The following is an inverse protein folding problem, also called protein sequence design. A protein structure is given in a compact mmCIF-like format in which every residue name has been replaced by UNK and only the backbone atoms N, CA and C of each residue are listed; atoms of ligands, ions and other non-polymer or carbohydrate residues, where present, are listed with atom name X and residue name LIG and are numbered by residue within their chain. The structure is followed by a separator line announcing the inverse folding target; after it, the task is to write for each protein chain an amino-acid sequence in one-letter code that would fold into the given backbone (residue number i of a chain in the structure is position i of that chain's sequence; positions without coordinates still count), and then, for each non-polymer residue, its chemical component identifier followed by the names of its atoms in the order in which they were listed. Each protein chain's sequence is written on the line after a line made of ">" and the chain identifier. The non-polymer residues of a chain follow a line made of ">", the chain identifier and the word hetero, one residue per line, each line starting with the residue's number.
data_IF_743135558488
#
_entry.id   IF_743135558488
#
_cell.length_a   1.000
_cell.length_b   1.000
_cell.length_c   1.000
_cell.angle_alpha   90.00
_cell.angle_beta   90.00
_cell.angle_gamma   90.00
#
_symmetry.space_group_name_H-M   'P 1'
#
loop_
_entity.id
_entity.type
_entity.pdbx_description
1 polymer ?
#
# COMPACT_ATOMS: atom_id res chain seq x y z
N UNK A 1 -19.60 -0.65 -1.34
CA UNK A 1 -19.09 0.49 -0.43
C UNK A 1 -20.28 1.44 -0.98
N UNK A 2 -20.42 1.92 -2.45
CA UNK A 2 -21.51 3.50 -2.72
C UNK A 2 -23.02 2.98 -2.64
N UNK A 3 -22.86 1.54 -2.54
CA UNK A 3 -24.78 0.87 -2.85
C UNK A 3 -25.47 0.95 -1.09
N UNK A 4 -24.58 0.76 -0.18
CA UNK A 4 -24.49 0.44 1.05
C UNK A 4 -24.96 1.92 1.96
N UNK A 5 -23.58 2.88 1.42
CA UNK A 5 -23.81 4.41 2.08
C UNK A 5 -25.13 5.27 1.40
N UNK A 6 -25.91 4.53 -0.01
CA UNK A 6 -26.96 5.44 -0.47
C UNK A 6 -28.50 4.71 0.37
N UNK A 7 -28.31 3.13 0.58
CA UNK A 7 -29.05 2.37 1.44
C UNK A 7 -29.24 3.72 2.92
N UNK A 8 -28.33 3.42 3.26
CA UNK A 8 -28.05 4.43 5.08
C UNK A 8 -28.66 5.22 4.30
N UNK A 9 -28.18 6.22 4.00
CA UNK A 9 -28.25 7.52 3.55
C UNK A 9 -30.03 7.68 3.55
N UNK A 10 -30.64 7.31 2.95
CA UNK A 10 -31.72 7.10 2.23
C UNK A 10 -32.95 6.55 3.74
N UNK A 11 -32.45 6.07 4.38
CA UNK A 11 -33.12 5.17 5.75
C UNK A 11 -32.76 6.71 6.52
N UNK A 12 -31.78 6.91 6.90
CA UNK A 12 -31.56 8.01 7.94
C UNK A 12 -32.62 9.31 7.59
N UNK A 13 -32.60 9.51 6.45
CA UNK A 13 -33.42 10.38 5.38
C UNK A 13 -35.25 10.34 5.91
N UNK A 14 -35.39 9.07 5.81
CA UNK A 14 -36.86 8.17 6.08
C UNK A 14 -37.13 8.77 7.41
N UNK A 15 -36.12 8.48 8.66
CA UNK A 15 -36.57 8.29 10.34
C UNK A 15 -36.45 9.60 11.14
N UNK A 16 -36.16 10.91 10.20
CA UNK A 16 -36.51 12.30 10.42
C UNK A 16 -35.52 12.83 10.47
N UNK A 17 -34.38 12.80 10.08
CA UNK A 17 -33.35 13.67 9.60
C UNK A 17 -32.35 14.32 10.65
N UNK A 18 -32.35 14.47 11.59
CA UNK A 18 -31.64 15.31 12.59
C UNK A 18 -29.72 14.92 12.66
N UNK A 19 -29.84 13.32 12.07
CA UNK A 19 -28.44 12.30 12.53
C UNK A 19 -27.93 11.89 11.17
N UNK A 20 -28.93 12.79 9.80
CA UNK A 20 -27.82 11.98 8.36
C UNK A 20 -26.73 12.10 8.60
N UNK A 21 -26.29 13.25 9.40
CA UNK A 21 -24.93 13.64 8.58
C UNK A 21 -23.86 12.70 9.69
N UNK A 22 -24.28 12.72 10.84
CA UNK A 22 -23.54 11.32 11.56
C UNK A 22 -23.78 10.10 10.91
N UNK A 23 -24.63 9.62 11.08
CA UNK A 23 -25.17 8.06 9.95
C UNK A 23 -24.36 8.35 8.61
N UNK A 24 -24.40 8.91 8.21
CA UNK A 24 -23.33 9.00 6.70
C UNK A 24 -21.70 8.82 7.04
N UNK A 25 -21.27 10.03 7.48
CA UNK A 25 -20.18 9.84 8.49
C UNK A 25 -19.44 8.63 9.31
N UNK A 26 -20.24 8.11 9.63
CA UNK A 26 -19.96 6.43 10.41
C UNK A 26 -20.12 5.72 9.19
N UNK A 27 -21.45 5.53 8.76
CA UNK A 27 -20.62 4.27 7.23
C UNK A 27 -19.56 4.77 6.43
N UNK A 28 -19.07 6.13 5.98
CA UNK A 28 -17.84 6.03 5.66
C UNK A 28 -16.74 5.79 6.22
N UNK A 29 -16.63 6.28 7.47
CA UNK A 29 -15.52 5.24 8.17
C UNK A 29 -16.02 3.74 8.42
N UNK A 30 -16.63 3.65 8.41
CA UNK A 30 -17.04 2.01 8.39
C UNK A 30 -16.33 1.10 7.59
N UNK A 31 -16.28 1.87 6.28
CA UNK A 31 -16.04 1.62 4.90
C UNK A 31 -14.58 1.57 4.79
N UNK A 32 -13.42 2.20 5.56
CA UNK A 32 -12.32 2.64 5.20
C UNK A 32 -11.66 1.41 5.69
N UNK A 33 -11.27 0.82 6.69
CA UNK A 33 -10.95 0.00 7.14
C UNK A 33 -10.50 -1.30 6.34
N UNK A 34 -11.83 -1.83 5.70
CA UNK A 34 -12.37 -2.63 4.43
C UNK A 34 -11.30 -2.63 3.19
N UNK A 35 -10.96 -0.63 2.85
CA UNK A 35 -10.02 -0.59 1.91
C UNK A 35 -8.97 -0.64 1.89
N UNK A 36 -8.58 -0.05 3.28
CA UNK A 36 -7.30 -0.31 3.46
C UNK A 36 -6.29 -1.04 3.99
N UNK A 37 -6.94 -1.95 4.75
CA UNK A 37 -6.43 -3.43 5.15
C UNK A 37 -5.56 -4.11 4.65
N UNK A 38 -6.00 -4.26 2.90
CA UNK A 38 -4.79 -4.91 1.79
C UNK A 38 -3.72 -3.65 1.39
N UNK A 39 -4.12 -2.73 1.28
CA UNK A 39 -3.22 -1.37 0.79
C UNK A 39 -2.20 -1.15 1.44
N UNK A 40 -2.04 -1.38 2.80
CA UNK A 40 -1.55 -1.37 3.94
C UNK A 40 -0.77 -2.42 3.88
N UNK A 41 -0.82 -4.27 3.92
CA UNK A 41 0.23 -4.83 3.74
C UNK A 41 1.07 -5.11 2.63
N UNK A 42 0.09 -4.59 1.14
CA UNK A 42 1.08 -4.33 0.15
C UNK A 42 1.98 -3.29 0.06
N UNK A 43 1.67 -2.37 1.03
CA UNK A 43 2.82 -1.31 1.17
C UNK A 43 3.84 -1.59 2.09
N UNK A 44 4.02 -2.44 3.11
CA UNK A 44 4.91 -3.07 3.91
C UNK A 44 5.87 -4.10 3.03
N UNK A 45 5.15 -4.90 1.83
CA UNK A 45 6.09 -6.10 1.30
C UNK A 45 6.66 -4.97 -0.04
N UNK A 46 5.99 -3.73 -0.41
CA UNK A 46 6.53 -3.53 -1.23
C UNK A 46 8.41 -2.63 -1.05
N UNK A 47 7.59 -1.66 0.73
CA UNK A 47 8.98 -1.60 1.33
C UNK A 47 10.25 -2.18 1.25
N UNK A 48 9.61 -3.93 1.97
CA UNK A 48 10.65 -4.33 2.31
C UNK A 48 11.50 -5.37 1.06
N UNK A 49 10.83 -5.54 0.17
CA UNK A 49 11.85 -5.92 -0.99
C UNK A 49 12.77 -5.51 -1.18
N UNK A 50 13.32 -3.97 -1.64
CA UNK A 50 14.20 -3.46 -1.12
C UNK A 50 15.54 -3.58 -0.25
N UNK A 51 14.60 -3.81 1.06
CA UNK A 51 15.77 -4.17 2.26
C UNK A 51 16.04 -5.57 1.93
N UNK A 52 15.29 -6.54 1.46
CA UNK A 52 15.42 -7.76 1.52
C UNK A 52 16.97 -8.13 0.19
N UNK A 53 17.01 -7.57 -0.64
CA UNK A 53 18.14 -7.09 -1.46
C UNK A 53 19.36 -6.57 -1.22
N UNK A 54 19.40 -5.58 -0.12
CA UNK A 54 20.51 -5.11 0.34
C UNK A 54 21.09 -5.72 1.30
N UNK A 55 20.27 -6.56 2.38
CA UNK A 55 20.58 -7.79 2.87
C UNK A 55 21.21 -8.43 1.67
N UNK A 56 21.45 -8.57 0.83
CA UNK A 56 21.74 -9.96 0.14
C UNK A 56 22.89 -9.58 -0.24
N UNK A 57 22.95 -8.01 -0.51
CA UNK A 57 24.50 -7.38 -0.89
C UNK A 57 25.50 -7.24 0.46
N UNK A 58 24.85 -7.56 1.63
CA UNK A 58 25.79 -7.53 2.92
C UNK A 58 26.28 -8.93 2.78
N UNK A 59 25.23 -10.16 2.71
CA UNK A 59 26.01 -11.55 3.09
C UNK A 59 26.37 -11.79 1.38
N UNK A 60 26.84 -11.30 0.46
CA UNK A 60 27.58 -11.92 -0.36
C UNK A 60 29.00 -11.42 -0.50
N UNK A 61 28.94 -9.67 0.30
CA UNK A 61 30.52 -9.53 0.47
C UNK A 61 30.93 -9.93 1.66
N UNK A 62 30.62 -10.40 2.57
CA UNK A 62 30.95 -10.69 4.23
C UNK A 62 31.32 -12.03 3.55
N UNK A 63 30.48 -13.33 2.71
CA UNK A 63 31.07 -14.16 1.52
C UNK A 63 32.76 -14.12 1.01
N UNK A 64 32.14 -13.04 0.43
CA UNK A 64 33.71 -12.54 -0.74
C UNK A 64 35.02 -12.34 -0.01
N UNK A 65 34.87 -11.63 1.65
CA UNK A 65 35.55 -11.13 2.69
C UNK A 65 36.19 -12.98 3.16
N UNK A 66 35.13 -13.48 3.73
CA UNK A 66 35.68 -15.01 3.99
C UNK A 66 36.54 -15.70 3.34
N UNK A 67 36.49 -15.41 1.91
CA UNK A 67 37.54 -15.99 0.60
C UNK A 67 38.65 -15.58 0.85
N UNK A 68 38.38 -13.74 1.09
CA UNK A 68 40.01 -13.60 0.79
C UNK A 68 40.66 -13.70 1.90
N UNK A 69 40.32 -14.15 3.34
CA UNK A 69 40.96 -14.62 4.70
C UNK A 69 41.66 -16.08 4.22
N UNK A 70 40.85 -17.21 3.85
CA UNK A 70 41.06 -18.35 3.68
C UNK A 70 42.28 -18.38 2.64
N UNK A 71 42.10 -17.96 1.42
CA UNK A 71 42.45 -18.21 0.15
C UNK A 71 43.57 -17.11 -0.47
N UNK A 72 43.31 -15.94 0.23
CA UNK A 72 44.00 -14.82 -0.29
C UNK A 72 43.50 -14.11 -1.06
N UNK A 73 44.05 -13.19 -2.06
CA UNK A 73 43.69 -12.25 -3.24
C UNK A 73 43.82 -13.19 -4.34
N UNK A 74 44.77 -14.26 -4.22
CA UNK A 74 45.31 -14.72 -5.96
C UNK A 74 43.95 -15.56 -6.86
N UNK A 75 42.70 -15.53 -6.04
CA UNK A 75 41.66 -15.99 -6.69
C UNK A 75 40.51 -15.14 -7.23
N UNK A 76 41.03 -14.53 -7.94
CA UNK A 76 40.02 -13.41 -9.02
C UNK A 76 39.08 -13.83 -8.91
N UNK A 77 38.38 -15.42 -9.24
CA UNK A 77 37.53 -16.20 -9.85
C UNK A 77 36.31 -16.18 -8.56
N UNK A 78 37.02 -17.08 -7.07
CA UNK A 78 35.94 -16.86 -6.37
C UNK A 78 35.89 -15.65 -5.99
N UNK A 79 36.78 -14.50 -5.95
CA UNK A 79 36.30 -13.32 -5.18
C UNK A 79 34.49 -12.33 -6.31
N UNK A 80 35.49 -12.52 -7.75
CA UNK A 80 33.97 -12.18 -8.38
C UNK A 80 32.51 -12.73 -8.29
N UNK A 81 32.84 -13.86 -7.86
CA UNK A 81 31.16 -14.85 -7.85
C UNK A 81 30.71 -14.54 -6.71
N UNK A 82 31.33 -14.12 -5.68
CA UNK A 82 30.83 -13.62 -3.93
C UNK A 82 30.16 -12.02 -4.83
N UNK A 83 30.69 -11.15 -5.36
CA UNK A 83 30.48 -9.93 -5.65
C UNK A 83 28.82 -9.85 -6.96
N UNK A 84 28.85 -10.85 -7.46
CA UNK A 84 28.18 -11.15 -8.72
C UNK A 84 26.94 -11.95 -7.87
N UNK A 85 27.23 -12.63 -6.57
CA UNK A 85 25.80 -13.14 -5.86
C UNK A 85 25.14 -11.52 -5.00
N UNK A 86 26.11 -11.06 -4.83
CA UNK A 86 25.54 -9.75 -4.13
C UNK A 86 24.76 -8.84 -4.77
N UNK A 87 25.22 -8.87 -6.38
CA UNK A 87 24.54 -7.50 -7.29
C UNK A 87 23.71 -8.02 -7.93
N UNK A 88 23.50 -9.67 -7.94
CA UNK A 88 22.08 -10.14 -8.57
C UNK A 88 20.78 -10.61 -7.36
N UNK A 89 20.95 -10.03 -5.96
CA UNK A 89 20.13 -10.12 -5.08
C UNK A 89 19.41 -9.23 -4.84
N UNK A 90 20.10 -8.11 -5.03
CA UNK A 90 19.69 -6.40 -5.40
C UNK A 90 18.90 -6.24 -6.25
N UNK A 91 19.40 -6.37 -7.45
CA UNK A 91 18.77 -6.49 -8.80
C UNK A 91 17.22 -7.32 -8.83
N UNK A 92 17.27 -8.75 -8.30
CA UNK A 92 15.90 -9.29 -7.91
C UNK A 92 15.21 -8.55 -7.11
N UNK A 93 15.70 -7.97 -5.54
CA UNK A 93 15.06 -7.37 -4.91
C UNK A 93 13.86 -5.81 -5.31
N UNK A 94 14.99 -5.41 -6.44
CA UNK A 94 14.07 -4.28 -6.56
C UNK A 94 13.23 -4.66 -8.06
N UNK A 95 13.69 -5.86 -8.70
CA UNK A 95 12.66 -6.45 -9.58
C UNK A 95 11.26 -6.78 -9.16
N UNK A 96 11.41 -7.14 -7.87
CA UNK A 96 10.01 -7.44 -7.23
C UNK A 96 9.34 -6.14 -6.58
N UNK A 97 10.14 -5.26 -5.70
CA UNK A 97 9.68 -3.92 -5.60
C UNK A 97 9.18 -2.77 -6.59
N UNK A 98 9.47 -2.80 -7.51
CA UNK A 98 9.33 -1.53 -8.82
C UNK A 98 7.91 -2.04 -8.92
N UNK A 99 7.27 -3.38 -9.44
CA UNK A 99 5.87 -3.76 -9.62
C UNK A 99 4.96 -3.60 -8.45
N UNK A 100 5.60 -3.54 -7.09
CA UNK A 100 4.90 -3.72 -5.91
C UNK A 100 4.32 -2.29 -5.54
N UNK A 101 5.57 -1.53 -6.00
CA UNK A 101 5.14 -0.12 -5.70
C UNK A 101 4.07 0.52 -6.68
N UNK A 102 4.36 0.05 -7.91
CA UNK A 102 3.41 0.63 -8.73
C UNK A 102 2.18 0.24 -8.74
N UNK A 103 1.70 -0.92 -8.30
CA UNK A 103 0.18 -1.48 -7.98
C UNK A 103 -0.20 -0.77 -6.87
N UNK A 104 0.57 -0.76 -5.51
CA UNK A 104 0.11 0.46 -4.15
C UNK A 104 -0.23 1.12 -4.82
N UNK A 105 0.50 2.18 -5.34
CA UNK A 105 0.41 3.84 -5.85
C UNK A 105 -1.12 3.70 -7.15
N UNK A 106 -1.52 2.49 -8.02
CA UNK A 106 -2.37 2.54 -8.46
C UNK A 106 -3.53 2.32 -7.44
N UNK A 107 -4.07 1.01 -6.42
CA UNK A 107 -4.90 1.04 -6.24
C UNK A 107 -4.95 1.89 -4.82
N UNK A 108 -3.93 2.78 -4.20
CA UNK A 108 -4.48 3.83 -3.30
C UNK A 108 -4.81 4.80 -3.97
N UNK A 109 -4.50 5.31 -5.00
CA UNK A 109 -5.57 6.31 -6.14
C UNK A 109 -6.58 6.14 -5.88
N UNK A 110 -7.37 4.84 -6.23
CA UNK A 110 -9.00 4.24 -6.61
C UNK A 110 -9.37 4.35 -5.45
N UNK A 111 -8.87 3.73 -4.07
CA UNK A 111 -9.55 3.86 -2.85
C UNK A 111 -9.24 5.07 -2.38
N UNK A 112 -8.71 6.31 -2.62
CA UNK A 112 -8.59 7.91 -2.27
C UNK A 112 -9.79 8.21 -3.19
N UNK A 113 -9.86 7.65 -4.47
CA UNK A 113 -11.12 8.33 -5.33
C UNK A 113 -12.25 7.92 -4.97
N UNK A 114 -12.33 6.87 -4.31
CA UNK A 114 -13.72 6.24 -3.29
C UNK A 114 -14.27 7.20 -2.74
N UNK A 115 -13.47 6.93 -1.81
CA UNK A 115 -13.73 8.27 -0.17
C UNK A 115 -13.99 9.48 -0.81
N UNK A 116 -13.57 10.38 -1.97
CA UNK A 116 -13.59 11.44 -1.91
C UNK A 116 -15.51 11.18 -2.72
N UNK A 117 -15.35 10.40 -3.70
CA UNK A 117 -16.65 9.91 -3.90
C UNK A 117 -17.96 10.13 -3.00
N UNK A 118 -17.81 9.80 -2.32
CA UNK A 118 -18.48 8.88 -0.92
C UNK A 118 -18.65 10.14 -0.18
N UNK A 119 -17.71 11.43 0.19
CA UNK A 119 -17.50 12.56 0.70
C UNK A 119 -18.91 13.59 -0.04
N UNK A 120 -18.32 13.49 -1.12
CA UNK A 120 -19.28 14.39 -2.20
C UNK A 120 -20.92 14.20 -2.48
N UNK A 121 -21.09 12.71 -2.20
CA UNK A 121 -21.90 12.06 -1.84
C UNK A 121 -23.07 12.46 -0.57
N UNK A 122 -22.30 12.44 0.43
CA UNK A 122 -22.96 12.91 2.22
C UNK A 122 -23.40 14.43 1.51
N UNK A 123 -22.12 15.52 0.72
CA UNK A 123 -22.69 16.59 0.58
C UNK A 123 -23.32 17.24 0.14
N UNK A 124 -24.13 16.20 -0.91
CA UNK A 124 -25.06 16.38 -1.74
C UNK A 124 -26.55 15.93 -1.54
N UNK A 125 -26.59 14.80 -0.58
CA UNK A 125 -27.45 14.95 0.45
C UNK A 125 -28.00 15.32 1.43
N UNK A 126 -27.10 16.13 2.13
CA UNK A 126 -27.08 17.62 2.73
C UNK A 126 -27.40 18.23 1.89
N UNK A 127 -26.88 19.14 0.85
CA UNK A 127 -27.02 20.33 0.58
C UNK A 127 -29.10 20.24 -0.28
N UNK A 128 -28.98 18.82 -0.81
CA UNK A 128 -30.94 18.77 -0.73
C UNK A 128 -32.19 18.93 0.29
N UNK A 129 -31.51 18.64 1.60
CA UNK A 129 -32.05 18.56 2.54
C UNK A 129 -32.11 20.69 2.59
N UNK A 130 -31.01 21.27 2.79
CA UNK A 130 -31.26 22.39 2.95
C UNK A 130 -31.96 23.42 2.15
N UNK A 131 -32.23 22.98 0.68
CA UNK A 131 -32.97 23.52 -0.23
C UNK A 131 -34.14 22.84 -0.30
N UNK A 132 -34.63 22.60 0.91
CA UNK A 132 -36.46 22.13 1.01
C UNK A 132 -36.60 23.03 2.20
N UNK A 133 -36.17 23.55 3.06
CA UNK A 133 -36.29 24.76 3.75
C UNK A 133 -36.59 26.04 3.20
#
# INVERSE_FOLDING_TARGET
>A
PMARLWTRGVEALQRGGEDVEEAMQEAIIGELPGLEKHLSSLAVFAAIAPLLGLLGTVGGMIKTFEVITQHGTGNARLLADGISEALVTTQVGLAIAIPLLLLHAVLSRQAKKIVVNMEQLALTVLSARVGKV
#
